data_IF_771247929499
#
_entry.id   IF_771247929499
#
_cell.length_a   1.000
_cell.length_b   1.000
_cell.length_c   1.000
_cell.angle_alpha   90.00
_cell.angle_beta   90.00
_cell.angle_gamma   90.00
#
_symmetry.space_group_name_H-M   'P 1'
#
loop_
_entity.id
_entity.type
_entity.pdbx_description
1 polymer ?
#
# COMPACT_ATOMS: atom_id res chain seq x y z
N UNK A 1 -4.78 4.96 -9.61
CA UNK A 1 -4.01 3.82 -8.59
C UNK A 1 -2.99 4.23 -9.31
N UNK A 2 -2.81 3.82 -10.79
CA UNK A 2 -1.66 4.05 -11.70
C UNK A 2 -0.94 5.46 -11.09
N UNK A 3 -1.48 6.41 -11.66
CA UNK A 3 -0.84 8.04 -10.90
C UNK A 3 -0.25 7.96 -9.92
N UNK A 4 -0.98 7.27 -8.47
CA UNK A 4 -0.11 6.98 -7.29
C UNK A 4 1.28 6.20 -7.11
N UNK A 5 1.26 5.65 -7.80
CA UNK A 5 2.17 4.63 -8.06
C UNK A 5 2.88 5.14 -8.93
N UNK A 6 2.95 5.72 -9.91
CA UNK A 6 3.92 6.52 -11.04
C UNK A 6 4.69 7.45 -9.92
N UNK A 7 4.04 7.94 -8.66
CA UNK A 7 4.17 8.76 -7.98
C UNK A 7 4.37 8.77 -6.74
N UNK A 8 5.47 7.02 -6.41
CA UNK A 8 5.66 6.44 -5.52
C UNK A 8 5.14 6.44 -4.20
N UNK A 9 3.59 6.68 -4.39
CA UNK A 9 2.77 6.81 -3.06
C UNK A 9 2.31 5.04 -2.79
N UNK A 10 2.55 4.94 -1.34
CA UNK A 10 2.32 3.95 -1.06
C UNK A 10 0.81 3.63 -0.38
N UNK A 11 0.09 2.42 -0.87
CA UNK A 11 -1.08 2.04 -1.03
C UNK A 11 -1.76 0.82 0.56
N UNK A 12 -2.99 1.22 1.02
CA UNK A 12 -3.63 0.70 1.32
C UNK A 12 -4.56 -0.06 0.20
N UNK A 13 -4.82 -1.47 0.33
CA UNK A 13 -5.75 -1.65 -0.93
C UNK A 13 -6.63 -2.84 -0.12
N UNK A 14 -8.22 -3.23 -0.45
CA UNK A 14 -8.63 -3.86 -0.03
C UNK A 14 -7.85 -5.28 -1.30
N UNK A 15 -8.34 -6.69 -0.97
CA UNK A 15 -7.89 -8.15 -1.55
C UNK A 15 -8.95 -8.45 -2.13
N UNK A 16 -9.42 -7.38 -3.26
CA UNK A 16 -10.94 -8.03 -3.89
C UNK A 16 -10.40 -7.94 -5.25
N UNK A 17 -10.54 -8.52 -6.44
CA UNK A 17 -10.16 -8.54 -7.80
C UNK A 17 -8.39 -8.65 -8.02
N UNK A 18 -8.00 -8.80 -9.06
CA UNK A 18 -6.55 -8.57 -8.98
C UNK A 18 -5.83 -7.28 -8.55
N UNK A 19 -6.24 -6.09 -7.75
CA UNK A 19 -5.77 -5.57 -7.28
C UNK A 19 -4.66 -5.99 -5.94
N UNK A 20 -4.88 -6.47 -5.30
CA UNK A 20 -4.33 -7.43 -4.07
C UNK A 20 -2.98 -8.11 -4.94
N UNK A 21 -2.98 -8.24 -6.30
CA UNK A 21 -1.99 -9.23 -6.59
C UNK A 21 -0.96 -7.92 -7.57
N UNK A 22 -0.61 -6.98 -7.69
CA UNK A 22 -0.15 -5.97 -7.90
C UNK A 22 0.55 -4.87 -6.83
N UNK A 23 0.22 -5.15 -5.60
CA UNK A 23 0.86 -4.72 -4.52
C UNK A 23 1.93 -5.22 -3.77
N UNK A 24 3.00 -4.85 -3.70
CA UNK A 24 3.86 -5.87 -2.79
C UNK A 24 3.87 -5.63 -1.72
N UNK A 25 3.88 -6.39 -0.64
CA UNK A 25 3.46 -6.31 0.85
C UNK A 25 4.94 -5.59 1.71
N UNK A 26 4.92 -4.31 2.37
CA UNK A 26 6.22 -3.74 2.82
C UNK A 26 6.99 -2.80 1.44
N UNK A 27 6.50 -3.27 0.72
CA UNK A 27 7.15 -2.24 -0.66
C UNK A 27 5.93 -1.31 -1.37
N UNK A 28 5.51 -1.99 -1.81
CA UNK A 28 4.46 -0.52 -3.02
C UNK A 28 3.35 -0.45 -2.39
N UNK A 29 3.33 -1.36 -0.93
CA UNK A 29 1.63 -0.75 -0.28
C UNK A 29 1.43 -2.09 0.54
N UNK A 30 -0.21 -1.98 1.14
CA UNK A 30 -0.51 -3.22 1.83
C UNK A 30 -1.79 -3.80 1.38
N UNK A 31 -1.68 -5.24 1.30
CA UNK A 31 -3.41 -5.49 1.16
C UNK A 31 -4.10 -5.80 2.34
N UNK A 32 -5.68 -5.37 2.73
CA UNK A 32 -6.24 -5.80 4.10
C UNK A 32 -7.77 -6.32 3.33
N UNK A 33 -8.52 -7.22 4.11
CA UNK A 33 -9.60 -8.19 3.76
C UNK A 33 -10.67 -6.76 3.53
N UNK A 34 -11.34 -7.07 2.34
CA UNK A 34 -12.55 -6.13 2.06
C UNK A 34 -13.50 -6.16 3.30
N UNK A 35 -14.32 -5.05 3.80
CA UNK A 35 -15.51 -4.74 4.74
C UNK A 35 -14.60 -5.11 6.27
N UNK A 36 -13.51 -5.20 5.65
CA UNK A 36 -12.45 -5.50 7.71
C UNK A 36 -12.31 -4.00 7.77
N UNK A 37 -13.49 -3.48 8.91
CA UNK A 37 -12.88 -2.10 9.70
C UNK A 37 -11.70 -2.24 10.27
N UNK A 38 -11.78 -3.50 11.19
CA UNK A 38 -10.13 -3.41 11.96
C UNK A 38 -9.07 -3.26 11.25
N UNK A 39 -8.93 -4.29 10.20
CA UNK A 39 -7.58 -4.41 9.22
C UNK A 39 -7.25 -2.84 9.03
N UNK A 40 -8.26 -2.14 8.29
CA UNK A 40 -8.23 -1.04 7.42
C UNK A 40 -8.07 -0.18 8.57
N UNK A 41 -7.96 -0.08 9.47
CA UNK A 41 -7.95 0.84 10.80
C UNK A 41 -6.93 0.85 11.39
N UNK A 42 -6.17 -0.77 11.40
CA UNK A 42 -4.71 -0.99 11.70
C UNK A 42 -3.93 -0.59 10.67
N UNK A 43 -3.81 -0.58 9.33
CA UNK A 43 -3.05 -0.36 8.80
C UNK A 43 -3.02 1.23 8.44
N UNK A 44 -4.40 1.89 8.79
CA UNK A 44 -4.03 3.27 8.86
C UNK A 44 -3.11 4.50 9.73
N UNK A 45 -3.20 3.51 11.09
CA UNK A 45 -2.75 3.88 12.16
C UNK A 45 -0.89 3.56 11.84
N UNK A 46 -0.56 2.33 11.69
CA UNK A 46 0.60 1.88 11.11
C UNK A 46 1.12 3.00 9.54
N UNK A 47 0.05 3.17 9.13
CA UNK A 47 0.90 4.32 8.02
C UNK A 47 1.14 5.76 8.85
N UNK A 48 0.28 6.08 9.70
CA UNK A 48 0.22 7.29 10.22
C UNK A 48 1.40 7.48 10.95
N UNK A 49 1.80 6.40 11.97
CA UNK A 49 2.87 6.16 12.89
C UNK A 49 4.56 6.28 12.65
N UNK A 50 4.03 5.41 10.92
CA UNK A 50 5.68 4.92 10.08
C UNK A 50 5.54 6.47 8.90
N UNK A 51 4.92 7.59 8.96
CA UNK A 51 4.61 8.32 7.55
C UNK A 51 6.18 8.56 6.91
N UNK A 52 7.39 8.60 8.16
CA UNK A 52 8.79 8.75 7.77
C UNK A 52 9.11 8.03 7.05
N UNK A 53 8.66 6.51 7.23
CA UNK A 53 9.23 5.77 6.45
C UNK A 53 8.57 4.70 4.86
N UNK A 54 7.32 5.35 5.04
CA UNK A 54 5.94 5.78 3.94
C UNK A 54 7.14 5.65 2.84
N UNK A 55 7.80 6.81 2.54
CA UNK A 55 8.57 7.22 1.22
C UNK A 55 9.64 5.83 0.65
N UNK A 56 10.46 5.36 1.40
CA UNK A 56 11.11 3.97 0.87
C UNK A 56 9.70 2.63 0.63
N UNK A 57 8.95 3.04 0.66
CA UNK A 57 8.03 1.68 0.33
C UNK A 57 7.74 2.00 -1.03
N UNK A 58 7.53 3.11 -1.36
CA UNK A 58 7.01 3.91 -2.69
C UNK A 58 7.82 3.86 -3.63
N UNK A 59 9.11 3.46 -3.27
CA UNK A 59 10.27 3.50 -4.25
C UNK A 59 11.30 1.96 -4.81
N UNK A 60 9.85 1.38 -5.44
CA UNK A 60 10.16 0.26 -6.10
C UNK A 60 10.35 0.71 -7.35
N UNK A 61 11.62 1.49 -8.01
CA UNK A 61 12.10 1.39 -9.22
C UNK A 61 11.91 0.14 -10.08
N UNK A 62 10.99 0.64 -11.17
CA UNK A 62 11.16 -0.39 -12.50
C UNK A 62 12.64 -0.11 -12.54
N UNK A 63 13.49 -1.46 -12.40
CA UNK A 63 14.77 -1.72 -13.06
C UNK A 63 14.49 -2.34 -14.33
N UNK A 64 14.84 -1.41 -15.10
CA UNK A 64 14.19 -2.05 -16.37
C UNK A 64 14.50 -3.55 -17.29
#
# INVERSE_FOLDING_TARGET
MLESMSMGIPHIVTNVGGIGEVIIDGCTGIGVPSENQAALTTALLEFYHQKNQLPKMGLLRATG
#
